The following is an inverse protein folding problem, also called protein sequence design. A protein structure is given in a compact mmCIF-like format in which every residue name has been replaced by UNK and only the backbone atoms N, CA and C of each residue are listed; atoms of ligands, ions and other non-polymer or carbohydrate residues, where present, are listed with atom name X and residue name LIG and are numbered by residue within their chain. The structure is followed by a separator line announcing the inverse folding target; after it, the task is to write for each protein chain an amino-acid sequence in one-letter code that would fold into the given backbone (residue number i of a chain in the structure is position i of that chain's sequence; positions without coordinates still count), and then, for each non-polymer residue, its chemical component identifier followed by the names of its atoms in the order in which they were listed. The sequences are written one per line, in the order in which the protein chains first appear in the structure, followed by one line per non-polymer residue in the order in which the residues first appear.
data_IF_085884108478
#
_entry.id   IF_085884108478
#
_cell.length_a   1.000
_cell.length_b   1.000
_cell.length_c   1.000
_cell.angle_alpha   90.00
_cell.angle_beta   90.00
_cell.angle_gamma   90.00
#
_symmetry.space_group_name_H-M   'P 1'
#
loop_
_entity.id
_entity.type
_entity.pdbx_description
1 polymer ?
#
# COMPACT_ATOMS: atom_id res chain seq x y z
N UNK A 1 13.30 -2.50 6.44
CA UNK A 1 13.77 -3.30 7.03
C UNK A 1 15.61 -3.77 6.32
N UNK A 2 16.76 -4.07 6.81
CA UNK A 2 17.40 -4.79 6.32
C UNK A 2 17.63 -5.79 6.18
N UNK A 3 17.84 -6.59 5.35
CA UNK A 3 17.91 -8.52 5.16
C UNK A 3 19.02 -8.79 4.32
N UNK A 4 20.33 -8.99 4.74
CA UNK A 4 21.30 -9.35 3.99
C UNK A 4 22.21 -7.96 3.85
N UNK A 5 22.22 -6.91 5.20
CA UNK A 5 22.92 -5.73 5.00
C UNK A 5 22.28 -4.58 3.68
N UNK A 6 21.07 -5.60 2.87
CA UNK A 6 20.43 -4.54 1.87
C UNK A 6 18.82 -3.90 2.24
N UNK A 7 18.83 -2.68 2.17
CA UNK A 7 17.65 -2.31 2.83
C UNK A 7 16.23 -2.37 1.62
N UNK A 8 15.64 -3.22 2.55
CA UNK A 8 14.20 -3.75 1.85
C UNK A 8 12.65 -3.19 2.54
N UNK A 9 12.03 -3.01 1.30
CA UNK A 9 10.59 -2.31 1.52
C UNK A 9 9.59 -3.63 1.96
N UNK A 10 8.43 -3.28 2.51
CA UNK A 10 7.89 -4.17 2.87
C UNK A 10 6.50 -3.87 2.91
N UNK A 11 5.37 -4.61 2.23
CA UNK A 11 4.27 -3.99 2.36
C UNK A 11 3.21 -4.38 2.37
N UNK A 12 2.03 -3.69 3.33
CA UNK A 12 1.04 -4.50 4.03
C UNK A 12 -0.23 -4.03 3.63
N UNK A 13 -1.36 -4.71 3.03
CA UNK A 13 -2.66 -4.66 2.81
C UNK A 13 -3.55 -4.83 4.38
N UNK A 14 -4.09 -4.34 4.55
CA UNK A 14 -4.50 -4.22 6.51
C UNK A 14 -5.89 -3.67 6.19
N UNK A 15 -6.63 -4.91 6.54
CA UNK A 15 -7.94 -4.10 6.92
C UNK A 15 -8.30 -3.16 7.92
N UNK A 16 -9.38 -2.34 8.16
CA UNK A 16 -9.68 -1.58 9.25
C UNK A 16 -9.45 -1.77 10.77
N UNK A 17 -10.17 -3.33 10.91
CA UNK A 17 -9.82 -4.17 12.13
C UNK A 17 -8.58 -4.23 12.70
N UNK A 18 -7.52 -4.16 11.89
CA UNK A 18 -5.89 -4.19 12.03
C UNK A 18 -5.87 -5.73 11.57
N UNK A 19 -6.58 -6.60 10.94
CA UNK A 19 -6.36 -7.87 10.52
C UNK A 19 -5.41 -7.47 8.87
N UNK A 20 -4.11 -8.02 9.01
CA UNK A 20 -2.91 -8.13 7.61
C UNK A 20 -3.73 -9.49 6.57
N UNK A 21 -4.16 -8.72 5.71
CA UNK A 21 -4.70 -9.43 4.45
C UNK A 21 -3.51 -9.76 3.49
N UNK A 22 -2.29 -9.08 3.34
CA UNK A 22 -1.31 -9.69 2.52
C UNK A 22 -0.47 -8.85 3.00
N UNK A 23 0.93 -9.44 2.56
CA UNK A 23 1.93 -8.72 2.81
C UNK A 23 3.53 -9.23 1.55
N UNK A 24 4.54 -8.23 1.37
CA UNK A 24 5.25 -9.01 0.28
C UNK A 24 6.35 -8.19 0.61
N UNK A 25 7.48 -8.52 0.19
CA UNK A 25 8.73 -7.88 0.40
C UNK A 25 9.63 -7.27 -0.95
N UNK A 26 9.55 -6.46 -1.24
CA UNK A 26 10.62 -5.51 -1.98
C UNK A 26 12.01 -5.65 -2.00
N UNK A 27 12.96 -5.07 -2.87
CA UNK A 27 14.41 -4.61 -2.60
C UNK A 27 14.23 -2.99 -2.82
N UNK A 28 13.21 -2.64 -3.61
CA UNK A 28 13.43 -0.92 -4.23
C UNK A 28 11.59 -0.44 -3.37
N UNK A 29 11.22 0.26 -3.06
CA UNK A 29 9.95 1.57 -3.30
C UNK A 29 9.96 1.88 -4.81
N UNK A 30 8.90 1.20 -5.76
CA UNK A 30 9.43 1.33 -7.03
C UNK A 30 7.50 1.68 -7.01
N UNK A 31 7.41 2.45 -8.14
CA UNK A 31 5.59 2.47 -8.38
C UNK A 31 5.51 1.28 -8.70
N UNK A 32 5.75 0.52 -9.91
CA UNK A 32 5.56 -0.93 -10.55
C UNK A 32 5.37 -2.12 -9.22
N UNK A 33 6.28 -1.70 -8.51
CA UNK A 33 5.63 -3.30 -7.30
C UNK A 33 4.31 -2.19 -6.52
N UNK A 34 4.25 -1.36 -6.09
CA UNK A 34 3.27 -0.47 -5.47
C UNK A 34 2.01 -1.12 -6.27
N UNK A 35 1.61 -0.60 -7.96
CA UNK A 35 0.78 -1.05 -8.49
C UNK A 35 0.72 -2.65 -8.68
N UNK A 36 1.96 -3.33 -9.03
CA UNK A 36 1.68 -5.03 -8.80
C UNK A 36 0.85 -5.74 -7.52
N UNK A 37 1.16 -5.32 -6.51
CA UNK A 37 0.24 -5.34 -4.93
C UNK A 37 -1.00 -4.98 -5.14
N UNK A 38 -1.12 -3.86 -5.64
CA UNK A 38 -2.66 -3.56 -4.83
C UNK A 38 -3.55 -3.99 -5.99
N UNK A 39 -3.10 -4.45 -7.28
CA UNK A 39 -3.88 -5.24 -8.24
C UNK A 39 -4.18 -6.98 -7.55
N UNK A 40 -2.82 -7.52 -6.94
CA UNK A 40 -2.69 -8.37 -6.76
C UNK A 40 -3.92 -8.42 -5.26
N UNK A 41 -3.60 -7.64 -4.66
CA UNK A 41 -4.73 -7.32 -3.24
C UNK A 41 -5.79 -7.97 -3.59
N UNK A 42 -6.56 -6.53 -4.76
CA UNK A 42 -7.42 -6.77 -5.07
C UNK A 42 -8.09 -7.63 -5.95
N UNK A 43 -7.15 -8.50 -6.47
CA UNK A 43 -7.53 -9.40 -7.37
C UNK A 43 -7.97 -10.48 -5.91
N UNK A 44 -7.40 -10.89 -5.28
CA UNK A 44 -7.60 -11.86 -4.00
C UNK A 44 -8.83 -11.16 -3.09
N UNK A 45 -9.18 -9.91 -2.89
CA UNK A 45 -9.64 -9.89 -1.79
C UNK A 45 -11.02 -8.91 -2.20
N UNK A 46 -10.90 -8.57 -3.50
CA UNK A 46 -11.98 -7.69 -4.10
C UNK A 46 -11.67 -6.29 -4.22
N UNK A 47 -12.12 -5.42 -4.82
CA UNK A 47 -11.96 -3.80 -5.00
C UNK A 47 -12.10 -3.25 -3.54
N UNK A 48 -11.39 -2.80 -3.06
CA UNK A 48 -11.35 -1.60 -1.70
C UNK A 48 -12.48 -0.80 -1.57
N UNK A 49 -13.70 0.26 -0.78
CA UNK A 49 -13.43 1.00 -0.85
C UNK A 49 -13.38 2.19 -1.06
N UNK A 50 -11.55 2.23 -0.26
CA UNK A 50 -10.65 3.36 -0.10
C UNK A 50 -9.45 2.83 0.07
N UNK A 51 -8.36 3.26 -0.53
CA UNK A 51 -6.92 3.25 -0.23
C UNK A 51 -6.35 4.07 0.65
N UNK A 52 -5.89 4.36 1.65
CA UNK A 52 -4.81 5.18 2.47
C UNK A 52 -3.05 4.62 1.90
N UNK A 53 -2.85 5.53 1.92
CA UNK A 53 -1.58 4.92 1.26
C UNK A 53 -0.49 5.99 1.75
N UNK A 54 0.70 5.55 1.79
CA UNK A 54 1.88 6.49 2.04
C UNK A 54 3.23 6.83 0.52
N UNK A 55 1.91 6.21 -0.42
CA UNK A 55 3.01 5.71 -1.66
C UNK A 55 3.10 7.20 -2.43
N UNK A 56 4.25 7.01 -3.57
CA UNK A 56 4.94 7.97 -4.37
C UNK A 56 3.77 8.54 -4.95
N UNK A 57 3.48 10.34 -4.81
CA UNK A 57 2.35 10.72 -5.82
C UNK A 57 1.91 10.18 -7.36
N UNK A 58 2.97 9.71 -8.09
CA UNK A 58 2.59 8.98 -9.16
C UNK A 58 1.73 7.52 -9.31
N UNK A 59 2.30 6.85 -7.88
CA UNK A 59 1.33 5.84 -7.63
C UNK A 59 -0.15 6.31 -7.64
N UNK A 60 -0.58 7.33 -6.74
CA UNK A 60 -1.67 8.05 -6.79
C UNK A 60 -2.73 8.21 -8.09
N UNK A 61 -1.86 8.57 -9.00
CA UNK A 61 -2.17 8.92 -10.26
C UNK A 61 -2.86 7.67 -10.65
N UNK A 62 -1.94 6.57 -11.02
CA UNK A 62 -2.14 5.18 -11.35
C UNK A 62 -3.63 4.30 -10.35
N UNK A 63 -3.84 4.91 -9.31
CA UNK A 63 -4.72 4.43 -8.41
C UNK A 63 -6.12 4.79 -8.72
N UNK A 64 -6.13 6.34 -9.45
CA UNK A 64 -7.51 6.97 -9.20
C UNK A 64 -8.06 6.14 -10.67
N UNK A 65 -6.93 5.67 -11.87
CA UNK A 65 -6.93 4.87 -13.23
C UNK A 65 -7.92 3.61 -12.45
N UNK A 66 -7.86 3.10 -11.51
CA UNK A 66 -9.13 1.80 -10.96
C UNK A 66 -10.40 2.57 -10.44
N UNK A 67 -10.70 3.78 -10.01
CA UNK A 67 -11.87 4.04 -9.92
C UNK A 67 -11.98 4.05 -8.42
N UNK A 68 -10.62 3.81 -7.85
CA UNK A 68 -10.77 3.78 -6.41
C UNK A 68 -10.04 5.18 -5.64
N UNK A 69 -11.08 5.87 -4.80
CA UNK A 69 -10.94 6.74 -3.98
C UNK A 69 -9.46 6.64 -3.17
N UNK A 70 -8.19 7.34 -3.55
CA UNK A 70 -6.31 6.99 -2.78
C UNK A 70 -6.77 8.66 -2.08
N UNK A 71 -6.54 7.81 -0.44
CA UNK A 71 -5.96 9.14 0.21
C UNK A 71 -4.52 8.82 0.85
N UNK A 72 -3.95 9.79 0.03
CA UNK A 72 -2.67 9.84 0.17
C UNK A 72 -2.20 10.80 1.57
N UNK A 73 -1.66 10.02 2.54
CA UNK A 73 -1.74 10.35 4.15
C UNK A 73 0.15 11.11 3.66
N UNK A 74 0.42 12.25 3.93
CA UNK A 74 1.47 12.92 3.55
C UNK A 74 1.89 13.16 5.15
N UNK A 75 1.48 13.07 6.38
CA UNK A 75 2.04 13.46 7.34
C UNK A 75 2.70 12.77 7.94
N UNK A 76 4.08 13.91 8.16
CA UNK A 76 5.91 13.27 8.29
C UNK A 76 6.21 12.68 9.81
N UNK A 77 5.52 12.03 10.34
CA UNK A 77 5.00 11.77 11.95
C UNK A 77 4.42 10.75 12.36
N UNK A 78 3.28 9.79 11.76
CA UNK A 78 3.01 8.75 11.92
C UNK A 78 3.82 7.55 10.97
N UNK A 79 4.41 7.77 10.03
CA UNK A 79 4.47 7.05 8.97
C UNK A 79 5.99 5.81 9.50
N UNK A 80 5.90 5.78 11.02
CA UNK A 80 6.88 4.65 11.32
C UNK A 80 6.23 3.44 11.07
N UNK A 81 6.62 2.39 9.94
CA UNK A 81 6.23 1.23 8.92
C UNK A 81 4.62 1.22 8.50
N UNK A 82 4.81 0.80 7.40
CA UNK A 82 4.53 0.17 6.26
C UNK A 82 2.72 0.10 6.37
N UNK A 83 1.94 0.85 6.44
CA UNK A 83 0.36 0.24 6.50
C UNK A 83 -0.77 0.92 4.54
N UNK A 84 -0.74 -0.21 4.53
CA UNK A 84 -1.98 0.37 3.44
C UNK A 84 -3.16 -0.22 4.31
N UNK A 85 -3.93 1.07 4.93
CA UNK A 85 -4.88 0.84 5.37
C UNK A 85 -6.68 1.35 4.58
N UNK A 86 -7.50 0.47 4.48
CA UNK A 86 -8.61 0.67 3.59
C UNK A 86 -9.80 1.18 4.49
N UNK A 87 -10.26 2.23 4.50
CA UNK A 87 -11.46 2.67 5.24
C UNK A 87 -13.07 2.81 4.35
N UNK A 88 -14.20 2.28 5.53
CA UNK A 88 -15.61 2.96 5.39
C UNK A 88 -16.29 1.19 5.30
N UNK A 89 -17.06 1.25 5.71
CA UNK A 89 -18.37 1.75 6.50
C UNK A 89 -18.40 1.58 7.75
#
# INVERSE_FOLDING_TARGET
MKINGERHYLWQAVEQEGEVLESFVTQTQDERAALRFIKQTMRRYGRPETIVTDLLRSCGTALKEFGVPVLQETDRWLSNRRRTRSYRS
#
